data_IF_349058210039
#
_entry.id   IF_349058210039
#
_cell.length_a   1.000
_cell.length_b   1.000
_cell.length_c   1.000
_cell.angle_alpha   90.00
_cell.angle_beta   90.00
_cell.angle_gamma   90.00
#
_symmetry.space_group_name_H-M   'P 1'
#
loop_
_entity.id
_entity.type
_entity.pdbx_description
1 polymer ?
#
# COMPACT_ATOMS: atom_id res chain seq x y z
N UNK A 1 -31.08 42.76 -22.06
CA UNK A 1 -30.87 42.02 -21.16
C UNK A 1 -28.95 41.28 -21.34
N UNK A 2 -28.44 41.21 -20.88
CA UNK A 2 -26.61 40.62 -20.31
C UNK A 2 -27.06 39.55 -19.43
N UNK A 3 -27.47 37.94 -20.19
CA UNK A 3 -27.40 37.00 -19.63
C UNK A 3 -25.91 36.49 -19.35
N UNK A 4 -25.58 36.73 -18.20
CA UNK A 4 -24.16 36.62 -17.16
C UNK A 4 -23.96 34.92 -16.74
N UNK A 5 -24.04 33.97 -18.05
CA UNK A 5 -23.58 32.57 -17.79
C UNK A 5 -22.13 32.39 -16.54
N UNK A 6 -22.74 31.87 -15.36
CA UNK A 6 -22.04 32.10 -14.75
C UNK A 6 -21.30 30.60 -14.90
N UNK A 7 -19.86 30.49 -14.67
CA UNK A 7 -19.41 29.25 -15.07
C UNK A 7 -19.61 27.99 -14.09
N UNK A 8 -20.06 27.12 -14.93
CA UNK A 8 -20.06 25.48 -13.87
C UNK A 8 -18.87 25.32 -13.25
N UNK A 9 -18.76 25.31 -11.88
CA UNK A 9 -17.55 25.40 -11.17
C UNK A 9 -17.70 23.46 -11.53
N UNK A 10 -16.51 23.18 -12.05
CA UNK A 10 -15.84 21.84 -12.32
C UNK A 10 -15.75 21.08 -10.67
N UNK A 11 -16.59 20.41 -10.43
CA UNK A 11 -16.55 19.87 -9.03
C UNK A 11 -16.11 18.53 -9.37
N UNK A 12 -14.69 18.26 -9.25
CA UNK A 12 -13.81 17.16 -9.18
C UNK A 12 -13.98 15.69 -8.01
N UNK A 13 -14.03 14.91 -8.55
CA UNK A 13 -14.46 14.07 -7.45
C UNK A 13 -12.96 13.59 -6.73
N UNK A 14 -12.49 13.72 -5.51
CA UNK A 14 -11.35 13.40 -4.82
C UNK A 14 -11.38 12.07 -4.16
N UNK A 15 -10.78 11.14 -3.52
CA UNK A 15 -10.87 9.97 -2.86
C UNK A 15 -9.76 10.57 -1.57
N UNK A 16 -10.02 10.07 -0.59
CA UNK A 16 -9.45 10.19 0.29
C UNK A 16 -8.23 8.96 0.23
N UNK A 17 -6.74 8.98 0.38
CA UNK A 17 -5.96 8.37 0.29
C UNK A 17 -5.56 7.60 1.70
N UNK A 18 -5.02 8.54 2.90
CA UNK A 18 -5.19 8.58 4.29
C UNK A 18 -5.78 7.30 5.08
N UNK A 19 -5.94 6.66 5.91
CA UNK A 19 -6.47 6.34 7.17
C UNK A 19 -7.47 7.06 7.50
N UNK A 20 -6.80 8.30 8.24
CA UNK A 20 -8.12 9.71 8.62
C UNK A 20 -7.10 10.66 7.95
N UNK A 21 -8.50 11.45 7.30
CA UNK A 21 -8.36 12.77 6.71
C UNK A 21 -9.12 13.78 7.29
N UNK A 22 -8.74 14.79 8.46
CA UNK A 22 -9.83 15.83 8.79
C UNK A 22 -10.04 16.88 7.81
N UNK A 23 -10.89 17.39 7.81
CA UNK A 23 -11.65 18.26 7.59
C UNK A 23 -11.87 19.90 8.39
N UNK A 24 -11.26 20.48 7.85
CA UNK A 24 -10.71 21.50 9.06
C UNK A 24 -11.78 22.97 8.52
N UNK A 25 -11.57 24.15 9.75
CA UNK A 25 -12.43 25.32 9.05
C UNK A 25 -11.83 26.34 7.82
N UNK A 26 -10.40 26.04 8.38
CA UNK A 26 -9.32 27.05 7.42
C UNK A 26 -8.23 25.83 6.83
N UNK A 27 -7.24 26.81 6.07
CA UNK A 27 -6.35 26.09 5.54
C UNK A 27 -4.68 25.99 6.70
N UNK A 28 -5.10 25.69 7.67
CA UNK A 28 -4.16 25.79 9.03
C UNK A 28 -4.41 24.46 9.83
N UNK A 29 -3.54 23.75 10.61
CA UNK A 29 -3.82 22.20 11.04
C UNK A 29 -3.82 22.87 12.71
N UNK A 30 -4.06 23.72 13.15
CA UNK A 30 -4.72 23.92 13.99
C UNK A 30 -5.58 24.68 14.23
N UNK A 31 -6.63 24.61 12.97
CA UNK A 31 -7.90 24.66 12.90
C UNK A 31 -9.05 24.10 13.63
N UNK A 32 -10.13 24.42 13.82
CA UNK A 32 -11.25 23.15 14.19
C UNK A 32 -11.49 22.45 13.39
N UNK A 33 -11.81 21.09 13.81
CA UNK A 33 -12.11 20.28 12.63
C UNK A 33 -13.59 19.86 12.67
N UNK A 34 -14.34 20.67 11.35
CA UNK A 34 -15.68 20.00 11.43
C UNK A 34 -16.00 18.46 11.04
N UNK A 35 -15.35 17.72 10.24
CA UNK A 35 -15.31 16.61 10.01
C UNK A 35 -14.44 15.80 9.72
N UNK A 36 -14.32 14.14 9.51
CA UNK A 36 -13.51 13.59 9.35
C UNK A 36 -13.82 12.46 8.07
N UNK A 37 -13.03 12.28 7.69
CA UNK A 37 -13.18 11.23 6.49
C UNK A 37 -12.26 10.47 6.24
N UNK A 38 -12.83 9.05 6.07
CA UNK A 38 -11.85 8.15 5.88
C UNK A 38 -11.31 7.55 4.94
N UNK A 39 -9.89 6.77 4.83
CA UNK A 39 -10.04 5.95 3.62
C UNK A 39 -10.69 5.38 2.47
N UNK A 40 -11.02 5.92 1.19
CA UNK A 40 -11.53 5.64 0.24
C UNK A 40 -13.31 6.35 -0.36
N UNK A 41 -13.51 7.43 0.84
CA UNK A 41 -14.06 8.15 1.01
C UNK A 41 -14.30 8.98 0.09
N UNK A 42 -15.19 9.62 -0.97
CA UNK A 42 -15.50 10.60 -1.74
C UNK A 42 -15.46 11.95 -1.28
N UNK A 43 -15.28 12.63 -1.94
CA UNK A 43 -14.98 14.37 -1.43
C UNK A 43 -15.13 15.51 -2.94
N UNK A 44 -16.23 16.01 -2.85
CA UNK A 44 -16.71 16.88 -3.81
C UNK A 44 -15.41 18.34 -4.10
N UNK A 45 -14.45 18.09 -4.99
CA UNK A 45 -13.76 19.75 -4.84
C UNK A 45 -14.87 20.80 -5.13
N UNK A 46 -14.38 21.96 -4.50
CA UNK A 46 -14.72 22.79 -4.82
C UNK A 46 -13.86 24.10 -5.34
N UNK A 47 -12.58 24.24 -4.63
CA UNK A 47 -11.78 24.99 -5.10
C UNK A 47 -10.32 24.70 -4.47
N UNK A 48 -9.18 24.92 -4.96
CA UNK A 48 -8.02 24.74 -4.42
C UNK A 48 -6.93 25.57 -4.19
N UNK A 49 -6.49 25.69 -3.10
CA UNK A 49 -5.36 26.67 -2.91
C UNK A 49 -4.44 26.35 -2.31
N UNK A 50 -3.19 26.43 -3.02
CA UNK A 50 -1.58 25.78 -2.62
C UNK A 50 -1.86 24.53 -2.35
N UNK A 51 -1.76 24.14 -1.63
CA UNK A 51 -1.32 22.82 -0.33
C UNK A 51 -3.22 22.66 0.15
N UNK A 52 -4.13 23.13 0.04
CA UNK A 52 -5.38 22.83 0.61
C UNK A 52 -6.65 22.56 -0.99
N UNK A 53 -7.74 21.75 -0.49
CA UNK A 53 -8.59 21.90 -1.35
C UNK A 53 -9.73 21.92 -0.57
N UNK A 54 -10.81 22.73 -0.74
CA UNK A 54 -11.57 23.04 -0.11
C UNK A 54 -13.17 21.87 -0.84
N UNK A 55 -13.35 21.17 -0.13
CA UNK A 55 -13.71 20.10 -0.55
C UNK A 55 -15.42 19.70 0.28
N UNK A 56 -16.77 19.90 -0.16
CA UNK A 56 -18.04 19.21 0.56
C UNK A 56 -17.98 17.91 0.70
N UNK A 57 -18.26 17.68 2.04
CA UNK A 57 -18.58 16.04 2.76
C UNK A 57 -19.83 16.37 3.56
N UNK A 58 -20.68 15.31 3.42
CA UNK A 58 -21.67 15.29 3.80
C UNK A 58 -22.26 16.51 4.67
N UNK A 59 -22.53 17.54 3.89
CA UNK A 59 -23.29 18.86 3.89
C UNK A 59 -22.59 20.03 4.40
N UNK A 60 -21.09 19.37 4.80
CA UNK A 60 -20.39 20.33 5.87
C UNK A 60 -19.24 20.72 4.26
N UNK A 61 -18.88 22.08 4.06
CA UNK A 61 -17.52 22.54 3.60
C UNK A 61 -16.49 23.03 4.27
N UNK A 62 -15.53 22.54 4.00
CA UNK A 62 -14.23 22.93 5.12
C UNK A 62 -12.49 22.20 3.63
N UNK A 63 -11.77 22.65 4.58
CA UNK A 63 -10.44 22.46 4.00
C UNK A 63 -9.75 20.90 4.38
N UNK A 64 -9.11 20.19 2.87
CA UNK A 64 -8.72 19.11 3.51
C UNK A 64 -6.98 19.41 2.63
N UNK A 65 -6.09 19.03 3.71
CA UNK A 65 -4.34 18.79 2.87
C UNK A 65 -4.57 17.64 1.72
N UNK A 66 -3.88 18.84 0.85
CA UNK A 66 -3.54 17.84 -0.55
C UNK A 66 -3.24 16.17 -0.72
N UNK A 67 -2.00 16.58 0.89
CA UNK A 67 -1.32 15.51 0.62
C UNK A 67 -2.53 14.28 1.28
N UNK A 68 -3.55 14.13 2.06
CA UNK A 68 -4.20 12.90 2.16
C UNK A 68 -5.36 12.67 1.04
N UNK A 69 -5.22 13.16 0.46
CA UNK A 69 -6.27 13.23 -1.22
C UNK A 69 -5.55 12.76 -2.12
N UNK A 70 -6.38 12.14 -2.98
CA UNK A 70 -6.06 11.97 -4.69
C UNK A 70 -7.15 11.79 -5.64
N UNK A 71 -6.90 12.67 -7.00
CA UNK A 71 -7.93 11.95 -7.68
C UNK A 71 -8.36 10.19 -8.42
N UNK A 72 -7.94 9.57 -7.85
CA UNK A 72 -8.00 7.74 -7.95
C UNK A 72 -8.36 7.35 -6.43
N UNK A 73 -9.70 6.65 -6.68
CA UNK A 73 -9.79 5.64 -5.33
C UNK A 73 -8.77 4.94 -5.16
N UNK A 74 -8.50 4.74 -3.83
CA UNK A 74 -7.33 3.98 -2.99
C UNK A 74 -7.61 2.67 -3.32
N UNK A 75 -7.10 1.87 -4.81
CA UNK A 75 -7.10 0.80 -4.80
C UNK A 75 -6.79 -0.18 -3.94
N UNK A 76 -7.82 -1.60 -3.81
CA UNK A 76 -7.30 -2.45 -3.18
C UNK A 76 -6.47 -3.10 -3.16
N UNK A 77 -5.97 -3.91 -2.65
CA UNK A 77 -4.35 -4.96 -2.18
C UNK A 77 -4.78 -5.70 -3.52
N UNK A 78 -4.13 -5.85 -4.90
CA UNK A 78 -4.11 -6.74 -5.82
C UNK A 78 -3.16 -7.09 -5.51
N UNK A 79 -3.36 -8.59 -4.76
CA UNK A 79 -2.31 -9.67 -4.79
C UNK A 79 -1.73 -9.84 -6.09
N UNK A 80 -0.75 -9.35 -6.24
CA UNK A 80 -0.10 -9.87 -7.54
C UNK A 80 0.34 -11.63 -8.18
N UNK A 81 0.38 -12.08 -6.57
CA UNK A 81 1.03 -13.49 -6.81
C UNK A 81 -0.32 -14.61 -6.89
N UNK A 82 -2.10 -14.16 -7.06
CA UNK A 82 -3.02 -14.35 -6.78
C UNK A 82 -3.32 -15.19 -8.35
N UNK A 83 -2.70 -14.99 -9.37
CA UNK A 83 -2.29 -15.11 -10.45
C UNK A 83 -1.21 -16.19 -11.12
N UNK A 84 -0.63 -16.11 -10.70
CA UNK A 84 0.62 -17.10 -10.29
C UNK A 84 0.83 -18.44 -9.47
N UNK A 85 0.23 -19.00 -9.65
CA UNK A 85 0.00 -20.68 -8.63
C UNK A 85 1.08 -20.92 -9.75
N UNK A 86 2.37 -20.65 -10.14
CA UNK A 86 3.36 -20.71 -10.74
C UNK A 86 4.23 -21.87 -9.36
N UNK A 87 4.65 -22.58 -9.18
CA UNK A 87 4.97 -23.76 -8.31
C UNK A 87 6.83 -23.29 -8.00
N UNK A 88 6.83 -22.63 -6.96
CA UNK A 88 8.32 -21.53 -6.96
C UNK A 88 9.57 -22.75 -6.80
N UNK A 89 9.05 -23.94 -6.78
CA UNK A 89 10.07 -24.84 -6.66
C UNK A 89 11.05 -25.42 -7.51
N UNK A 90 10.74 -24.86 -8.80
CA UNK A 90 10.98 -25.24 -9.91
C UNK A 90 12.13 -24.36 -10.42
N UNK A 91 12.23 -23.01 -9.74
CA UNK A 91 12.99 -21.79 -10.41
C UNK A 91 14.31 -21.12 -9.69
N UNK A 92 14.47 -22.40 -8.72
CA UNK A 92 15.42 -21.60 -7.79
C UNK A 92 16.72 -22.26 -8.40
N UNK A 93 17.43 -20.98 -9.30
CA UNK A 93 18.59 -21.51 -9.96
C UNK A 93 19.80 -22.58 -9.54
N UNK A 94 19.76 -23.60 -10.14
CA UNK A 94 21.20 -24.41 -9.93
C UNK A 94 22.04 -24.01 -10.60
N UNK A 95 22.96 -22.77 -10.26
CA UNK A 95 24.57 -23.00 -10.55
C UNK A 95 25.05 -24.18 -10.45
N UNK A 96 25.52 -24.66 -11.61
CA UNK A 96 26.41 -26.25 -11.51
C UNK A 96 28.10 -25.56 -11.03
N UNK A 97 28.24 -26.11 -10.16
CA UNK A 97 29.58 -26.28 -9.91
C UNK A 97 30.09 -28.15 -10.21
N UNK A 98 29.51 -27.86 -11.69
CA UNK A 98 30.47 -28.90 -12.44
C UNK A 98 31.31 -28.59 -13.37
N UNK A 99 32.16 -27.79 -12.50
CA UNK A 99 33.92 -27.31 -12.66
C UNK A 99 34.60 -29.10 -12.12
N UNK A 100 34.84 -29.76 -13.00
CA UNK A 100 35.86 -31.13 -12.22
C UNK A 100 36.86 -30.92 -11.76
N UNK A 101 36.91 -30.20 -10.56
CA UNK A 101 38.75 -29.65 -9.66
C UNK A 101 39.06 -31.11 -9.72
N UNK A 102 40.52 -30.56 -9.68
CA UNK A 102 41.37 -31.75 -10.44
C UNK A 102 41.48 -32.91 -9.28
N UNK A 103 41.06 -32.58 -8.02
CA UNK A 103 40.80 -33.45 -6.62
C UNK A 103 39.77 -34.66 -6.95
N UNK A 104 39.00 -34.16 -7.85
CA UNK A 104 37.63 -35.00 -8.20
C UNK A 104 37.58 -36.66 -8.83
N UNK A 105 38.84 -35.84 -10.29
CA UNK A 105 39.04 -37.07 -11.08
C UNK A 105 40.11 -37.63 -10.14
N UNK A 106 40.92 -37.50 -9.14
CA UNK A 106 41.86 -38.75 -8.48
C UNK A 106 40.94 -39.15 -7.48
N UNK A 107 39.72 -39.35 -6.97
CA UNK A 107 38.80 -39.90 -6.32
C UNK A 107 39.41 -39.63 -4.17
N UNK A 108 39.95 -38.68 -4.01
CA UNK A 108 39.84 -37.97 -2.98
C UNK A 108 38.78 -37.29 -2.10
N UNK A 109 37.67 -37.38 -3.19
CA UNK A 109 36.49 -36.07 -2.61
C UNK A 109 35.84 -37.58 -1.44
N UNK A 110 36.65 -37.59 -0.58
CA UNK A 110 36.12 -37.84 0.96
C UNK A 110 35.14 -36.96 1.51
N UNK A 111 33.69 -37.47 1.93
CA UNK A 111 32.29 -36.68 2.49
C UNK A 111 32.76 -35.49 3.06
N UNK A 112 32.57 -34.39 1.99
CA UNK A 112 32.53 -33.17 2.32
C UNK A 112 30.87 -32.77 2.73
N UNK A 113 30.12 -32.92 3.21
CA UNK A 113 28.78 -31.84 3.37
C UNK A 113 29.12 -31.01 2.49
N UNK A 114 28.02 -30.99 1.70
CA UNK A 114 28.01 -29.27 1.48
C UNK A 114 27.78 -28.67 1.95
N UNK A 115 28.71 -27.38 1.99
CA UNK A 115 28.15 -26.23 2.44
C UNK A 115 26.41 -25.62 2.43
N UNK A 116 25.89 -25.65 1.22
CA UNK A 116 24.54 -26.03 1.33
C UNK A 116 23.64 -26.50 1.88
N UNK A 117 24.20 -28.46 2.37
CA UNK A 117 23.44 -28.80 2.95
C UNK A 117 23.49 -28.37 4.57
N UNK A 118 24.23 -27.49 4.87
CA UNK A 118 24.02 -26.87 6.33
C UNK A 118 23.17 -26.02 6.69
N UNK A 119 22.83 -25.09 5.01
CA UNK A 119 21.42 -24.54 5.52
C UNK A 119 20.06 -25.42 4.59
N UNK A 120 19.38 -25.92 5.55
CA UNK A 120 17.99 -26.47 5.24
C UNK A 120 17.34 -25.29 4.91
N UNK A 121 16.80 -25.30 3.93
CA UNK A 121 15.21 -24.10 3.61
C UNK A 121 14.67 -24.47 4.50
N UNK A 122 13.77 -23.59 5.29
CA UNK A 122 12.80 -23.65 6.19
C UNK A 122 11.50 -23.51 5.43
N UNK A 123 11.16 -24.12 4.61
CA UNK A 123 9.81 -24.05 3.12
C UNK A 123 8.58 -23.71 4.30
N UNK A 124 8.71 -24.73 5.58
CA UNK A 124 7.44 -24.63 6.55
C UNK A 124 7.64 -23.38 7.47
N UNK A 125 8.23 -22.91 7.41
CA UNK A 125 8.20 -21.59 7.96
C UNK A 125 7.54 -20.59 6.88
N UNK A 126 8.12 -20.33 5.72
CA UNK A 126 7.45 -19.60 4.72
C UNK A 126 6.37 -19.85 4.78
N UNK A 127 5.12 -21.13 4.83
CA UNK A 127 4.60 -21.86 4.23
C UNK A 127 3.35 -21.33 5.65
N UNK A 128 3.95 -21.19 6.82
CA UNK A 128 3.34 -20.57 7.64
C UNK A 128 3.36 -19.44 7.93
N UNK A 129 4.12 -18.60 7.44
CA UNK A 129 4.03 -16.95 7.53
C UNK A 129 2.61 -16.69 6.15
N UNK A 130 2.95 -17.36 4.98
CA UNK A 130 2.11 -17.27 3.94
C UNK A 130 0.46 -17.74 4.59
N UNK A 131 0.15 -18.45 5.49
CA UNK A 131 -1.21 -18.57 6.23
C UNK A 131 -1.60 -17.84 6.53
N UNK A 132 -0.99 -16.62 7.53
CA UNK A 132 -1.13 -15.55 8.45
C UNK A 132 -2.37 -14.87 7.19
N UNK A 133 -3.72 -14.76 7.16
CA UNK A 133 -4.18 -14.06 6.62
C UNK A 133 -4.81 -12.94 7.62
N UNK A 134 -4.21 -11.99 7.66
CA UNK A 134 -4.66 -10.62 8.22
C UNK A 134 -6.25 -9.94 7.34
N UNK A 135 -6.82 -10.23 8.19
CA UNK A 135 -8.36 -9.33 7.62
C UNK A 135 -7.69 -7.77 7.59
N UNK A 136 -8.87 -6.96 7.13
CA UNK A 136 -8.32 -5.52 6.38
C UNK A 136 -9.17 -4.90 7.70
N UNK A 137 -10.17 -5.18 8.72
CA UNK A 137 -10.62 -4.47 9.50
C UNK A 137 -8.98 -4.44 11.12
N UNK A 138 -8.64 -5.81 11.15
CA UNK A 138 -7.25 -5.73 12.34
C UNK A 138 -6.29 -4.89 11.72
N UNK A 139 -6.03 -4.80 10.15
CA UNK A 139 -4.99 -4.33 9.60
C UNK A 139 -5.54 -3.01 10.10
N UNK A 140 -6.63 -2.10 9.89
CA UNK A 140 -6.67 -0.96 10.20
C UNK A 140 -7.09 -0.37 11.75
N UNK A 141 -7.70 -0.96 12.79
CA UNK A 141 -7.29 -1.01 14.26
C UNK A 141 -5.75 -1.13 14.12
N UNK A 142 -5.24 -1.95 13.71
CA UNK A 142 -3.65 -1.68 13.85
C UNK A 142 -3.46 -0.46 13.70
N UNK A 143 -3.26 0.51 12.67
CA UNK A 143 -2.86 1.60 11.59
C UNK A 143 -3.23 2.99 12.54
N UNK A 144 -4.77 2.49 13.76
CA UNK A 144 -5.28 3.51 14.37
C UNK A 144 -4.28 3.44 15.56
N UNK A 145 -4.26 2.34 16.00
CA UNK A 145 -3.46 2.53 17.58
C UNK A 145 -1.91 2.91 17.56
N UNK A 146 -1.64 2.37 16.28
CA UNK A 146 0.30 2.99 16.00
C UNK A 146 -0.31 4.61 15.32
N UNK A 147 -0.68 5.25 14.82
CA UNK A 147 -1.20 6.70 15.31
C UNK A 147 -1.52 7.15 16.42
N UNK A 148 -2.29 6.64 17.18
CA UNK A 148 -2.92 7.45 18.48
C UNK A 148 -1.27 7.68 20.01
N UNK A 149 -0.13 6.71 19.57
CA UNK A 149 0.45 6.60 20.17
C UNK A 149 2.21 6.92 20.06
#
# INVERSE_FOLDING_TARGET
ALLLMAPLAQAAVLYVQSVKAPILSDTSFGSPKLAEATKGEALKEVESKGSWHKVIYKDKTGWVSRLLIGPKPPVGRVSVLEGTSENLESGARKRASAFTTAAAARGFAEDRSRVSDKYKTNFGGVERMEAVKISDEVAMTFLQEGVEK
#
